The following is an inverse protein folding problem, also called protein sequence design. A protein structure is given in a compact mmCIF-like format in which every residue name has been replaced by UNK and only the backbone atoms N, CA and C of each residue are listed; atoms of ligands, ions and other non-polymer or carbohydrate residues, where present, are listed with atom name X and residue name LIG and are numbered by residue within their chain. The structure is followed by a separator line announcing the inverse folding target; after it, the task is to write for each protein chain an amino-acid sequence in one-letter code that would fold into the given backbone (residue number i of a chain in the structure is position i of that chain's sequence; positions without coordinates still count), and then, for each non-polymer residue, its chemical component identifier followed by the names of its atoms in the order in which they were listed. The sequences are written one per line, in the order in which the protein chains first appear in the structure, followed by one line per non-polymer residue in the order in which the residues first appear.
data_IF_359138054498
#
_entry.id   IF_359138054498
#
_cell.length_a   1.000
_cell.length_b   1.000
_cell.length_c   1.000
_cell.angle_alpha   90.00
_cell.angle_beta   90.00
_cell.angle_gamma   90.00
#
_symmetry.space_group_name_H-M   'P 1'
#
loop_
_entity.id
_entity.type
_entity.pdbx_description
1 polymer ?
#
# COMPACT_ATOMS: atom_id res chain seq x y z
N UNK A 1 -30.41 -19.83 30.34
CA UNK A 1 -30.11 -18.74 29.51
C UNK A 1 -28.27 -18.50 29.12
N UNK A 2 -28.08 -18.89 28.43
CA UNK A 2 -26.46 -19.19 28.03
C UNK A 2 -25.56 -17.34 28.14
N UNK A 3 -24.96 -16.99 28.44
CA UNK A 3 -24.04 -15.65 28.50
C UNK A 3 -24.30 -15.73 26.93
N UNK A 4 -24.94 -14.56 26.33
CA UNK A 4 -24.41 -13.69 25.54
C UNK A 4 -23.25 -12.94 25.46
N UNK A 5 -22.13 -13.29 26.14
CA UNK A 5 -20.59 -12.62 25.88
C UNK A 5 -20.04 -12.78 24.68
N UNK A 6 -20.04 -11.63 23.72
CA UNK A 6 -19.03 -11.87 23.20
C UNK A 6 -17.38 -12.65 23.25
N UNK A 7 -17.02 -13.81 22.67
CA UNK A 7 -15.93 -14.11 22.86
C UNK A 7 -15.10 -13.19 22.58
N UNK A 8 -13.87 -13.43 23.13
CA UNK A 8 -12.93 -12.59 22.45
C UNK A 8 -12.13 -13.33 21.14
N UNK A 9 -11.85 -12.41 19.55
CA UNK A 9 -11.46 -13.44 18.72
C UNK A 9 -10.24 -13.82 18.59
N UNK A 10 -9.14 -13.13 19.50
CA UNK A 10 -8.22 -14.42 20.08
C UNK A 10 -7.89 -15.50 20.77
N UNK A 11 -9.24 -15.49 21.69
CA UNK A 11 -9.58 -16.92 22.22
C UNK A 11 -10.45 -17.79 21.52
N UNK A 12 -11.26 -17.64 20.68
CA UNK A 12 -11.72 -18.06 19.74
C UNK A 12 -10.85 -19.13 18.70
N UNK A 13 -9.68 -18.29 18.16
CA UNK A 13 -8.73 -19.14 17.14
C UNK A 13 -7.75 -19.48 18.45
N UNK A 14 -7.57 -18.97 19.77
CA UNK A 14 -6.71 -20.09 20.60
C UNK A 14 -5.39 -19.50 19.70
N UNK A 15 -5.03 -18.14 19.86
CA UNK A 15 -3.76 -17.65 19.71
C UNK A 15 -3.78 -16.29 20.38
N UNK A 16 -2.08 -15.84 21.16
CA UNK A 16 -2.04 -14.53 21.06
C UNK A 16 -2.43 -13.59 20.87
N UNK A 17 -2.10 -12.55 21.68
CA UNK A 17 -2.71 -10.94 21.24
C UNK A 17 -1.71 -10.39 20.24
N UNK A 18 -0.66 -10.81 20.02
CA UNK A 18 0.46 -10.62 19.91
C UNK A 18 1.07 -11.33 18.44
N UNK A 19 -0.06 -12.77 18.41
CA UNK A 19 -0.01 -13.80 17.27
C UNK A 19 0.38 -12.69 15.66
N UNK A 20 0.84 -13.54 15.00
CA UNK A 20 1.43 -13.24 13.28
C UNK A 20 0.36 -13.54 12.46
N UNK A 21 0.32 -12.46 11.21
CA UNK A 21 -0.92 -13.00 10.51
C UNK A 21 -0.96 -14.95 10.26
N UNK A 22 0.54 -15.11 10.13
CA UNK A 22 0.44 -16.64 9.67
C UNK A 22 0.38 -17.94 10.56
N UNK A 23 0.47 -17.13 12.08
CA UNK A 23 -0.10 -17.97 13.19
C UNK A 23 -2.00 -17.71 13.16
N UNK A 24 -2.43 -16.82 13.09
CA UNK A 24 -3.85 -16.79 12.76
C UNK A 24 -4.31 -17.47 11.79
N UNK A 25 -3.70 -17.58 10.53
CA UNK A 25 -3.75 -18.41 9.30
C UNK A 25 -3.90 -20.29 9.62
N UNK A 26 -2.72 -20.36 10.41
CA UNK A 26 -2.24 -21.60 10.86
C UNK A 26 -3.61 -22.19 11.63
N UNK A 27 -4.04 -21.39 12.92
CA UNK A 27 -5.43 -21.64 13.74
C UNK A 27 -5.97 -21.74 12.90
N UNK A 28 -6.68 -20.82 12.51
CA UNK A 28 -8.00 -20.71 11.56
C UNK A 28 -8.39 -21.95 10.69
N UNK A 29 -7.08 -22.37 9.87
CA UNK A 29 -7.00 -23.41 9.31
C UNK A 29 -7.61 -24.73 9.97
N UNK A 30 -6.52 -24.70 11.64
CA UNK A 30 -6.98 -25.86 12.11
C UNK A 30 -8.42 -25.96 12.79
N UNK A 31 -8.83 -24.33 13.36
CA UNK A 31 -10.42 -24.32 13.84
C UNK A 31 -11.14 -24.57 12.77
N UNK A 32 -11.19 -24.66 11.70
CA UNK A 32 -11.83 -24.76 10.61
C UNK A 32 -12.12 -26.36 10.41
N UNK A 33 -11.09 -27.21 10.25
CA UNK A 33 -11.34 -28.41 10.12
C UNK A 33 -12.11 -29.14 11.38
N UNK A 34 -11.77 -28.35 12.91
CA UNK A 34 -12.31 -29.36 14.09
C UNK A 34 -13.67 -29.44 13.72
N UNK A 35 -13.98 -28.08 13.40
CA UNK A 35 -15.87 -27.58 13.46
C UNK A 35 -16.38 -27.68 12.19
N UNK A 36 -15.55 -28.45 11.32
CA UNK A 36 -16.22 -28.92 10.03
C UNK A 36 -17.58 -29.62 9.58
N UNK A 37 -18.70 -29.47 9.57
CA UNK A 37 -19.77 -30.16 9.56
C UNK A 37 -19.86 -31.82 8.77
N UNK A 38 -18.99 -31.61 8.06
CA UNK A 38 -18.70 -33.41 7.58
C UNK A 38 -17.78 -34.09 8.57
N UNK A 39 -17.36 -33.68 9.82
CA UNK A 39 -16.82 -34.27 10.58
C UNK A 39 -17.24 -34.03 11.99
N UNK A 40 -18.27 -33.75 11.93
CA UNK A 40 -18.97 -33.62 13.17
C UNK A 40 -20.91 -34.20 12.73
N UNK A 41 -20.63 -35.22 12.37
CA UNK A 41 -22.22 -36.09 12.12
C UNK A 41 -22.46 -36.35 13.62
N UNK A 42 -23.70 -35.73 13.92
CA UNK A 42 -24.47 -35.39 15.51
C UNK A 42 -24.24 -33.99 16.42
N UNK A 43 -23.06 -33.44 15.98
CA UNK A 43 -23.39 -32.11 16.40
C UNK A 43 -23.68 -30.98 15.40
N UNK A 44 -24.10 -31.06 14.27
CA UNK A 44 -23.63 -30.04 13.29
C UNK A 44 -24.37 -28.47 13.34
N UNK A 45 -25.07 -28.53 14.68
CA UNK A 45 -25.69 -26.77 14.90
C UNK A 45 -24.67 -26.59 15.71
N UNK A 46 -24.35 -26.86 16.52
CA UNK A 46 -23.30 -26.25 17.55
C UNK A 46 -22.00 -26.50 16.73
N UNK A 47 -21.50 -27.20 15.44
CA UNK A 47 -20.40 -27.12 14.96
C UNK A 47 -20.44 -25.92 13.99
N UNK A 48 -21.20 -25.70 13.33
CA UNK A 48 -21.72 -24.97 12.55
C UNK A 48 -21.47 -23.16 13.12
N UNK A 49 -22.45 -23.26 14.61
CA UNK A 49 -22.35 -21.96 14.86
C UNK A 49 -20.85 -21.90 15.60
N UNK A 50 -20.06 -22.80 16.04
CA UNK A 50 -18.55 -22.57 16.61
C UNK A 50 -17.52 -22.01 14.91
N UNK A 51 -18.27 -22.85 13.52
CA UNK A 51 -17.33 -22.74 12.64
C UNK A 51 -17.34 -21.26 11.82
N UNK A 52 -18.97 -20.85 12.26
CA UNK A 52 -19.32 -18.89 11.85
C UNK A 52 -18.09 -18.14 12.83
N UNK A 53 -18.35 -18.68 14.20
CA UNK A 53 -17.47 -17.94 15.20
C UNK A 53 -15.66 -17.80 14.49
N UNK A 54 -15.53 -19.31 14.37
CA UNK A 54 -14.18 -18.91 14.04
C UNK A 54 -13.45 -18.07 12.30
N UNK A 55 -14.61 -18.19 11.50
CA UNK A 55 -14.83 -17.62 10.25
C UNK A 55 -15.10 -16.11 10.36
N UNK A 56 -15.28 -15.49 11.61
CA UNK A 56 -15.93 -14.47 12.02
C UNK A 56 -14.81 -13.39 12.61
N UNK A 57 -13.92 -14.35 13.72
CA UNK A 57 -12.60 -13.58 14.03
C UNK A 57 -11.44 -14.26 13.09
N UNK A 58 -11.66 -14.48 12.10
CA UNK A 58 -10.64 -14.96 11.22
C UNK A 58 -10.72 -13.80 9.73
N UNK A 59 -11.86 -13.35 10.12
CA UNK A 59 -12.26 -12.18 8.99
C UNK A 59 -11.95 -10.78 9.70
N UNK A 60 -11.94 -10.33 10.52
CA UNK A 60 -11.57 -9.48 11.41
C UNK A 60 -9.95 -9.28 11.81
N UNK A 61 -9.29 -10.37 12.37
CA UNK A 61 -7.76 -10.51 12.60
C UNK A 61 -6.80 -10.91 11.45
N UNK A 62 -7.46 -11.27 10.54
CA UNK A 62 -6.61 -11.25 9.26
C UNK A 62 -6.65 -9.71 8.55
N UNK A 63 -7.29 -9.09 8.88
CA UNK A 63 -7.02 -7.62 8.11
C UNK A 63 -6.26 -6.74 9.37
N UNK A 64 -4.68 -6.24 8.91
CA UNK A 64 -4.47 -4.98 9.83
C UNK A 64 -5.52 -4.18 9.92
N UNK A 65 -6.37 -3.29 9.27
CA UNK A 65 -7.25 -2.02 10.03
C UNK A 65 -8.16 -2.59 10.53
N UNK A 66 -8.90 -3.62 10.48
CA UNK A 66 -9.69 -4.30 11.01
C UNK A 66 -9.62 -4.98 12.32
N UNK A 67 -8.61 -5.48 12.63
CA UNK A 67 -7.04 -5.94 13.46
C UNK A 67 -7.01 -5.18 14.88
N UNK A 68 -6.63 -3.47 14.00
CA UNK A 68 -6.46 -2.59 14.81
C UNK A 68 -7.68 -2.07 15.14
N UNK A 69 -9.04 -1.77 14.73
CA UNK A 69 -10.13 -1.46 15.50
C UNK A 69 -10.74 -2.16 16.17
N UNK A 70 -10.55 -3.61 16.38
CA UNK A 70 -10.86 -4.26 17.08
C UNK A 70 -10.31 -4.61 18.30
N UNK A 71 -9.25 -4.46 18.23
CA UNK A 71 -8.06 -4.04 19.27
C UNK A 71 -8.06 -2.67 20.34
N UNK A 72 -8.64 -1.78 19.35
CA UNK A 72 -8.89 -0.45 19.96
C UNK A 72 -10.01 -0.70 20.99
N UNK A 73 -11.64 -0.95 20.71
CA UNK A 73 -12.80 -1.55 21.14
C UNK A 73 -12.72 -3.00 22.02
N UNK A 74 -11.79 -3.73 21.71
CA UNK A 74 -12.15 -5.25 22.34
C UNK A 74 -12.87 -4.75 23.53
N UNK A 75 -12.67 -3.88 24.46
CA UNK A 75 -12.72 -4.43 25.89
C UNK A 75 -14.43 -3.51 26.12
N UNK A 76 -14.62 -2.66 25.06
CA UNK A 76 -16.27 -2.32 24.89
C UNK A 76 -17.08 -3.50 24.09
N UNK A 77 -16.54 -4.23 23.04
CA UNK A 77 -17.02 -5.09 22.52
C UNK A 77 -17.07 -6.66 23.88
N UNK A 78 -16.31 -7.04 24.57
CA UNK A 78 -16.41 -8.04 25.24
C UNK A 78 -17.58 -7.87 26.48
N UNK A 79 -17.51 -6.39 26.91
CA UNK A 79 -18.60 -5.75 27.98
C UNK A 79 -19.88 -6.20 28.07
N UNK A 80 -20.18 -5.77 26.37
CA UNK A 80 -21.26 -6.08 25.66
C UNK A 80 -21.82 -4.10 25.75
N UNK A 81 -21.06 -3.44 25.71
CA UNK A 81 -21.40 -2.50 25.80
C UNK A 81 -21.05 -1.94 27.02
N UNK A 82 -20.27 -1.03 27.58
CA UNK A 82 -19.53 -0.54 28.74
C UNK A 82 -20.97 -0.94 29.83
N UNK A 83 -22.56 -0.94 29.73
CA UNK A 83 -23.35 -0.52 31.08
C UNK A 83 -23.39 0.82 31.41
N UNK A 84 -22.59 1.61 31.17
CA UNK A 84 -22.09 3.07 31.49
C UNK A 84 -22.60 4.38 30.49
N UNK A 85 -23.17 3.56 29.53
CA UNK A 85 -23.57 4.39 27.70
C UNK A 85 -25.04 4.32 28.26
N UNK A 86 -25.82 5.24 27.66
CA UNK A 86 -27.21 5.48 27.64
C UNK A 86 -27.58 4.45 26.94
N UNK A 87 -28.25 3.87 27.52
CA UNK A 87 -29.17 2.25 27.08
C UNK A 87 -30.15 2.93 25.74
N UNK A 88 -30.25 3.95 25.29
CA UNK A 88 -30.62 4.74 24.09
C UNK A 88 -29.65 4.48 22.66
N UNK A 89 -28.36 4.20 22.85
CA UNK A 89 -27.26 4.09 21.85
C UNK A 89 -27.23 3.07 21.41
N UNK A 90 -27.48 2.73 20.34
CA UNK A 90 -27.36 1.88 19.26
C UNK A 90 -25.98 1.07 19.38
N UNK A 91 -25.83 0.21 19.85
CA UNK A 91 -24.73 -0.76 19.56
C UNK A 91 -24.09 -1.02 18.24
N UNK A 92 -23.20 -0.09 17.66
CA UNK A 92 -23.01 -0.18 16.35
C UNK A 92 -22.01 -1.70 16.14
N UNK A 93 -21.29 -2.19 17.35
CA UNK A 93 -19.84 -3.24 17.45
C UNK A 93 -20.87 -4.43 16.76
N UNK A 94 -21.95 -4.83 16.88
CA UNK A 94 -22.95 -6.09 16.72
C UNK A 94 -22.47 -5.94 15.43
N UNK A 95 -22.54 -5.33 14.60
CA UNK A 95 -22.78 -4.95 12.95
C UNK A 95 -21.93 -5.46 12.20
N UNK A 96 -20.68 -5.07 13.40
CA UNK A 96 -19.26 -5.36 12.65
C UNK A 96 -18.93 -7.02 12.28
N UNK A 97 -19.81 -8.33 13.28
CA UNK A 97 -19.02 -9.21 13.10
C UNK A 97 -19.87 -9.77 11.46
N UNK A 98 -19.27 -10.53 10.84
CA UNK A 98 -19.37 -10.76 9.89
C UNK A 98 -20.88 -12.24 9.76
N UNK A 99 -21.35 -12.86 11.10
CA UNK A 99 -22.82 -13.60 11.25
C UNK A 99 -23.87 -12.76 11.46
N UNK A 100 -23.56 -11.20 11.80
CA UNK A 100 -25.04 -10.59 11.46
C UNK A 100 -25.68 -10.18 10.25
N UNK A 101 -25.41 -11.38 9.14
CA UNK A 101 -26.18 -11.31 8.15
C UNK A 101 -25.88 -12.86 7.74
N UNK A 102 -27.29 -13.24 6.64
CA UNK A 102 -26.96 -14.48 5.94
C UNK A 102 -27.37 -14.29 4.92
N UNK A 103 -26.38 -14.38 3.67
CA UNK A 103 -26.01 -14.15 2.62
C UNK A 103 -26.23 -12.82 1.86
N UNK A 104 -26.38 -12.59 1.05
CA UNK A 104 -26.33 -11.26 0.45
C UNK A 104 -27.40 -11.16 -0.52
N UNK A 105 -29.19 -11.42 0.03
CA UNK A 105 -30.09 -11.14 -0.48
C UNK A 105 -30.76 -9.83 0.25
N UNK A 106 -31.57 -10.10 -0.34
CA UNK A 106 -32.80 -9.10 0.48
C UNK A 106 -33.57 -9.37 1.66
N UNK A 107 -33.62 -10.66 1.76
CA UNK A 107 -34.35 -11.64 3.12
C UNK A 107 -34.51 -10.74 4.19
N UNK A 108 -34.87 -11.73 4.96
CA UNK A 108 -35.20 -10.43 6.60
C UNK A 108 -34.09 -10.50 7.41
N UNK A 109 -33.01 -11.97 7.17
CA UNK A 109 -31.82 -11.54 7.53
C UNK A 109 -30.30 -11.24 6.69
N UNK A 110 -31.05 -11.20 5.30
CA UNK A 110 -30.11 -10.62 4.51
C UNK A 110 -29.35 -9.54 4.62
N UNK A 111 -28.37 -9.62 3.98
CA UNK A 111 -27.29 -8.24 4.06
C UNK A 111 -27.69 -6.90 3.82
N UNK A 112 -28.57 -6.79 3.00
CA UNK A 112 -29.29 -5.35 2.31
C UNK A 112 -30.15 -4.74 3.32
N UNK A 113 -30.92 -6.16 4.38
CA UNK A 113 -32.02 -5.63 5.21
C UNK A 113 -31.53 -5.37 6.61
N UNK A 114 -30.47 -5.94 6.85
CA UNK A 114 -29.30 -5.50 8.56
C UNK A 114 -28.75 -4.53 8.79
N UNK A 115 -28.29 -3.98 7.54
CA UNK A 115 -27.78 -2.88 7.12
C UNK A 115 -28.32 -2.03 6.70
N UNK A 116 -29.42 -2.22 6.19
CA UNK A 116 -30.80 -0.99 5.85
C UNK A 116 -31.25 -0.82 7.45
N UNK A 117 -31.77 -1.25 7.95
CA UNK A 117 -31.93 -1.37 9.56
C UNK A 117 -31.53 -0.58 10.08
N UNK A 118 -30.04 -1.01 10.12
CA UNK A 118 -28.85 -0.31 10.81
C UNK A 118 -29.13 1.35 10.67
N UNK A 119 -28.78 1.38 9.48
CA UNK A 119 -28.67 2.67 8.74
C UNK A 119 -29.88 3.60 8.92
N UNK A 120 -31.23 3.04 8.95
CA UNK A 120 -32.34 4.00 8.98
C UNK A 120 -32.62 3.89 10.45
N UNK A 121 -32.42 3.29 11.24
CA UNK A 121 -31.94 3.56 13.11
C UNK A 121 -30.94 4.60 13.49
N UNK A 122 -29.61 4.50 12.40
CA UNK A 122 -29.27 5.89 12.72
C UNK A 122 -29.28 7.07 12.32
N UNK A 123 -30.34 7.36 11.08
CA UNK A 123 -30.88 8.31 10.73
C UNK A 123 -32.40 8.70 11.44
N UNK A 124 -32.98 7.88 12.03
CA UNK A 124 -34.02 7.97 13.28
C UNK A 124 -33.36 8.61 14.03
N UNK A 125 -32.13 8.55 14.98
CA UNK A 125 -31.64 8.63 16.31
C UNK A 125 -31.02 10.74 15.66
N UNK A 126 -30.07 10.26 14.53
CA UNK A 126 -29.87 11.92 14.42
C UNK A 126 -31.01 12.95 14.21
N UNK A 127 -31.90 12.16 12.92
CA UNK A 127 -33.74 13.17 12.93
C UNK A 127 -33.76 13.80 14.72
N UNK A 128 -33.63 12.82 15.71
CA UNK A 128 -34.27 13.42 16.91
C UNK A 128 -33.69 14.78 17.09
N UNK A 129 -32.41 14.92 16.68
CA UNK A 129 -31.74 16.32 17.27
C UNK A 129 -31.81 16.95 15.96
N UNK A 130 -31.65 16.95 15.01
CA UNK A 130 -32.22 17.71 13.64
C UNK A 130 -32.81 17.24 12.61
N UNK A 131 -34.04 17.54 12.00
CA UNK A 131 -35.03 17.05 11.43
C UNK A 131 -34.04 16.70 9.40
N UNK A 132 -33.13 17.43 9.45
CA UNK A 132 -32.38 17.39 8.40
C UNK A 132 -31.77 16.02 8.21
N UNK A 133 -31.70 15.35 9.00
CA UNK A 133 -31.37 13.67 8.89
C UNK A 133 -32.31 13.15 7.74
N UNK A 134 -33.26 13.19 8.44
CA UNK A 134 -34.44 12.27 7.58
C UNK A 134 -34.30 12.59 6.00
N UNK A 135 -33.57 13.31 5.34
CA UNK A 135 -33.23 13.98 3.79
C UNK A 135 -31.86 12.91 3.32
N UNK A 136 -30.79 12.34 4.67
CA UNK A 136 -30.07 11.57 4.39
C UNK A 136 -30.36 10.36 3.47
N UNK A 137 -29.21 9.99 2.12
CA UNK A 137 -29.53 8.84 1.53
C UNK A 137 -29.52 7.56 2.08
N UNK A 138 -30.51 6.69 2.19
CA UNK A 138 -30.66 5.41 2.28
C UNK A 138 -30.42 4.23 1.81
N UNK A 139 -29.94 3.16 2.28
CA UNK A 139 -29.09 1.68 2.13
C UNK A 139 -29.10 1.06 0.54
N UNK A 140 -30.82 1.29 0.31
CA UNK A 140 -31.26 0.67 -0.77
C UNK A 140 -31.18 -0.49 -0.66
N UNK A 141 -31.47 -1.31 -1.55
CA UNK A 141 -31.54 -3.11 -1.81
C UNK A 141 -30.79 -3.61 -3.45
N UNK A 142 -30.60 -4.76 -2.76
CA UNK A 142 -29.92 -5.19 -4.03
C UNK A 142 -30.62 -5.17 -5.30
N UNK A 143 -31.04 -4.44 -6.03
CA UNK A 143 -31.22 -4.02 -7.40
C UNK A 143 -31.07 -2.03 -7.10
N UNK A 144 -30.48 -1.80 -6.30
CA UNK A 144 -30.14 -0.47 -6.07
C UNK A 144 -29.08 0.18 -7.43
N UNK A 145 -29.32 1.47 -8.07
CA UNK A 145 -28.44 1.88 -8.94
C UNK A 145 -27.36 2.60 -8.32
N UNK A 146 -26.61 2.15 -8.55
CA UNK A 146 -25.27 2.16 -7.99
C UNK A 146 -24.76 4.14 -8.17
N UNK A 147 -25.39 4.86 -9.24
CA UNK A 147 -25.28 6.19 -8.66
C UNK A 147 -25.96 6.80 -7.09
N UNK A 148 -27.15 6.02 -6.80
CA UNK A 148 -28.03 6.54 -5.29
C UNK A 148 -26.53 5.54 -4.35
N UNK A 149 -26.27 4.10 -4.74
CA UNK A 149 -25.35 3.53 -3.91
C UNK A 149 -24.04 4.66 -3.47
N UNK A 150 -23.44 5.14 -4.56
CA UNK A 150 -22.34 6.38 -4.83
C UNK A 150 -22.47 7.31 -3.67
N UNK A 151 -23.55 8.02 -3.67
CA UNK A 151 -24.42 8.64 -3.05
C UNK A 151 -24.84 8.96 -1.65
N UNK A 152 -25.03 7.31 -1.22
CA UNK A 152 -24.92 6.56 -0.01
C UNK A 152 -24.03 7.05 0.38
N UNK A 153 -22.88 5.92 -0.08
CA UNK A 153 -21.67 6.01 0.58
C UNK A 153 -20.88 7.24 0.87
N UNK A 154 -21.04 8.15 -0.42
CA UNK A 154 -20.09 9.50 -0.42
C UNK A 154 -20.45 10.38 0.62
N UNK A 155 -21.80 10.23 1.17
CA UNK A 155 -22.14 11.24 2.61
C UNK A 155 -22.10 10.07 3.66
N UNK A 156 -22.17 9.02 4.11
CA UNK A 156 -21.92 8.14 5.12
C UNK A 156 -20.13 8.38 5.28
N UNK A 157 -19.42 8.13 4.14
CA UNK A 157 -17.73 8.58 4.52
C UNK A 157 -17.21 9.42 5.12
N UNK A 158 -18.43 10.83 4.90
CA UNK A 158 -17.90 11.92 5.22
C UNK A 158 -19.15 11.75 6.61
N UNK A 159 -19.48 11.05 7.24
CA UNK A 159 -20.70 11.14 8.31
C UNK A 159 -20.18 12.37 9.61
N UNK A 160 -21.35 12.80 9.62
CA UNK A 160 -21.35 14.13 10.99
C UNK A 160 -22.29 13.90 11.41
N UNK A 161 -21.94 13.91 12.84
CA UNK A 161 -23.30 14.11 13.76
C UNK A 161 -24.33 15.14 14.24
N UNK A 162 -25.38 15.16 14.10
CA UNK A 162 -26.19 16.61 15.20
C UNK A 162 -26.23 16.08 16.51
N UNK A 163 -25.94 14.96 17.30
CA UNK A 163 -25.83 14.75 18.54
C UNK A 163 -25.20 15.93 19.07
N UNK A 164 -25.41 15.68 20.30
CA UNK A 164 -24.73 17.25 21.36
C UNK A 164 -23.85 16.54 22.08
N UNK A 165 -23.93 15.20 22.36
CA UNK A 165 -23.65 14.86 23.91
C UNK A 165 -23.17 15.49 24.85
N UNK A 166 -24.21 16.04 25.19
CA UNK A 166 -24.43 16.60 26.78
C UNK A 166 -24.27 15.62 27.64
N UNK A 167 -24.54 15.13 27.64
CA UNK A 167 -24.49 13.78 28.78
C UNK A 167 -23.10 12.99 29.24
N UNK A 168 -22.05 13.35 28.61
CA UNK A 168 -20.53 12.98 28.73
C UNK A 168 -20.36 14.26 29.20
N UNK A 169 -21.04 15.43 29.90
CA UNK A 169 -20.31 16.42 30.55
C UNK A 169 -20.34 15.64 31.87
N UNK A 170 -18.83 15.63 32.43
CA UNK A 170 -18.48 15.00 33.74
C UNK A 170 -18.76 16.26 34.92
N UNK A 171 -18.97 17.62 34.87
CA UNK A 171 -18.96 18.68 35.51
C UNK A 171 -20.77 18.99 35.68
N UNK A 172 -21.35 19.83 36.61
CA UNK A 172 -22.23 20.70 35.84
C UNK A 172 -21.84 22.30 36.26
N UNK A 173 -21.38 22.59 35.00
CA UNK A 173 -20.52 23.98 35.12
C UNK A 173 -21.74 25.15 35.75
N UNK A 174 -23.06 25.13 35.72
CA UNK A 174 -23.68 26.18 36.30
C UNK A 174 -23.89 25.74 38.11
N UNK A 175 -23.71 24.43 38.55
CA UNK A 175 -23.57 24.66 39.40
C UNK A 175 -22.26 25.32 40.95
N UNK A 176 -21.29 25.29 39.72
CA UNK A 176 -20.31 25.53 40.62
C UNK A 176 -19.96 27.00 40.89
N UNK A 177 -19.65 27.60 41.79
CA UNK A 177 -19.46 28.96 42.23
C UNK A 177 -18.45 29.95 42.01
N UNK A 178 -17.37 29.31 41.78
CA UNK A 178 -16.32 30.15 41.30
C UNK A 178 -15.84 30.38 39.78
N UNK A 179 -15.46 31.18 39.39
CA UNK A 179 -15.55 31.57 37.94
C UNK A 179 -14.34 30.89 37.32
N UNK A 180 -13.27 30.45 37.73
CA UNK A 180 -12.28 30.27 37.56
C UNK A 180 -12.36 28.44 37.25
N UNK A 181 -13.10 27.70 38.38
CA UNK A 181 -13.83 26.49 38.23
C UNK A 181 -14.66 26.50 37.31
N UNK A 182 -15.73 27.00 36.94
CA UNK A 182 -16.62 26.97 35.81
C UNK A 182 -15.79 27.18 34.25
N UNK A 183 -14.68 27.62 34.12
CA UNK A 183 -14.11 28.01 33.26
C UNK A 183 -13.00 26.72 32.39
N UNK A 184 -12.75 25.89 33.80
CA UNK A 184 -11.73 24.89 33.62
C UNK A 184 -13.16 23.67 33.60
N UNK A 185 -13.95 23.53 34.48
CA UNK A 185 -15.00 22.71 33.97
C UNK A 185 -15.58 22.52 32.91
N UNK A 186 -16.11 23.36 32.44
CA UNK A 186 -16.47 23.65 31.09
C UNK A 186 -15.18 23.08 29.73
N UNK A 187 -13.77 23.46 29.81
CA UNK A 187 -12.90 23.12 29.10
C UNK A 187 -12.48 21.40 29.35
N UNK A 188 -12.98 20.85 30.53
CA UNK A 188 -13.39 19.48 30.92
C UNK A 188 -14.15 18.76 29.91
N UNK A 189 -15.41 19.17 30.12
CA UNK A 189 -16.50 18.83 29.40
C UNK A 189 -16.52 18.98 28.24
N UNK A 190 -16.01 19.97 27.53
CA UNK A 190 -15.99 20.01 26.21
C UNK A 190 -15.03 19.39 25.23
N UNK A 191 -14.14 19.04 26.32
CA UNK A 191 -13.01 18.31 25.97
C UNK A 191 -13.89 16.72 25.84
N UNK A 192 -14.36 16.21 26.64
CA UNK A 192 -14.92 15.16 27.10
C UNK A 192 -15.99 14.90 25.86
N UNK A 193 -16.99 15.87 25.44
CA UNK A 193 -18.25 15.86 24.59
C UNK A 193 -17.30 16.20 23.39
N UNK A 194 -16.38 16.64 23.27
CA UNK A 194 -15.44 16.27 21.55
C UNK A 194 -14.77 15.01 21.39
N UNK A 195 -14.30 14.32 22.69
CA UNK A 195 -13.67 12.94 22.43
C UNK A 195 -15.03 12.22 22.45
N UNK A 196 -15.90 11.58 22.53
CA UNK A 196 -16.87 11.07 22.29
C UNK A 196 -17.60 11.23 21.48
N UNK A 197 -17.79 12.59 20.48
CA UNK A 197 -18.41 12.68 19.57
C UNK A 197 -17.56 11.97 18.38
N UNK A 198 -16.43 11.75 18.43
CA UNK A 198 -15.00 12.02 17.51
C UNK A 198 -15.21 10.24 17.96
N UNK A 199 -15.20 9.98 18.21
CA UNK A 199 -15.70 8.26 19.15
C UNK A 199 -16.47 7.56 18.03
N UNK A 200 -17.90 8.48 18.55
CA UNK A 200 -18.95 7.99 17.53
C UNK A 200 -18.89 8.00 16.04
N UNK A 201 -18.58 9.41 15.69
CA UNK A 201 -18.19 9.61 14.30
C UNK A 201 -17.40 8.89 13.48
N UNK A 202 -16.19 8.04 14.38
CA UNK A 202 -15.62 7.29 14.00
C UNK A 202 -15.80 5.79 13.51
N UNK A 203 -17.06 5.27 14.60
CA UNK A 203 -17.47 4.26 15.03
C UNK A 203 -18.19 3.78 13.75
N UNK A 204 -19.35 4.77 13.18
CA UNK A 204 -19.87 5.62 12.25
C UNK A 204 -19.57 5.09 10.96
N UNK A 205 -18.04 5.80 10.57
CA UNK A 205 -17.32 5.63 9.66
C UNK A 205 -16.58 4.37 9.05
N UNK A 206 -16.56 3.79 10.31
CA UNK A 206 -15.51 2.69 10.39
C UNK A 206 -16.80 1.83 9.87
N UNK A 207 -17.79 1.72 10.27
CA UNK A 207 -19.37 0.49 9.86
C UNK A 207 -19.30 0.89 8.49
N UNK A 208 -18.93 2.08 7.80
CA UNK A 208 -19.80 2.28 6.62
C UNK A 208 -18.37 1.72 5.98
N UNK A 209 -17.65 1.92 5.98
CA UNK A 209 -15.74 1.27 5.52
C UNK A 209 -16.04 -0.75 5.50
N UNK A 210 -16.64 -0.86 6.57
CA UNK A 210 -16.66 -2.15 6.70
C UNK A 210 -17.80 -3.26 5.69
N UNK A 211 -19.15 -1.98 6.00
CA UNK A 211 -19.93 -2.30 5.03
C UNK A 211 -19.75 -2.20 3.13
N UNK A 212 -18.89 -1.16 2.99
CA UNK A 212 -18.28 -1.01 1.84
C UNK A 212 -17.58 -1.77 0.88
N UNK A 213 -16.19 -2.66 1.92
CA UNK A 213 -15.39 -3.38 1.92
C UNK A 213 -16.37 -4.92 1.57
N UNK A 214 -17.32 -4.76 1.72
CA UNK A 214 -18.66 -6.49 1.62
C UNK A 214 -19.28 -5.97 0.90
N UNK A 215 -19.87 -5.33 0.80
CA UNK A 215 -20.74 -5.06 -0.54
C UNK A 215 -20.82 -5.49 -1.60
N UNK A 216 -21.61 -6.86 -2.13
CA UNK A 216 -21.15 -7.00 -3.60
C UNK A 216 -21.58 -6.06 -4.64
N UNK A 217 -22.39 -5.09 -4.53
CA UNK A 217 -22.39 -3.80 -5.40
C UNK A 217 -21.49 -3.45 -5.93
N UNK A 218 -20.55 -3.02 -5.02
CA UNK A 218 -19.29 -2.21 -4.65
C UNK A 218 -18.13 -2.90 -5.38
N UNK A 219 -17.80 -4.27 -4.75
CA UNK A 219 -16.76 -5.16 -5.48
C UNK A 219 -17.04 -5.50 -7.07
N UNK A 220 -18.13 -5.13 -7.33
CA UNK A 220 -18.65 -5.83 -8.78
C UNK A 220 -17.87 -4.34 -9.84
N UNK A 221 -18.42 -2.95 -9.39
CA UNK A 221 -18.32 -1.72 -9.59
C UNK A 221 -16.58 -2.10 -9.51
N UNK A 222 -15.93 -2.18 -8.90
CA UNK A 222 -14.55 -2.23 -8.57
C UNK A 222 -13.68 -3.41 -9.51
N UNK A 223 -14.12 -4.07 -9.57
CA UNK A 223 -13.74 -5.79 -10.90
C UNK A 223 -13.89 -4.66 -11.87
N UNK A 224 -15.08 -4.11 -12.28
CA UNK A 224 -15.00 -3.48 -13.78
C UNK A 224 -14.22 -2.46 -14.02
N UNK A 225 -13.74 -1.54 -13.15
CA UNK A 225 -12.46 -0.53 -13.17
C UNK A 225 -11.35 -0.84 -13.62
N UNK A 226 -11.03 -1.93 -12.22
CA UNK A 226 -9.73 -2.73 -12.63
C UNK A 226 -9.68 -3.61 -13.58
N UNK A 227 -10.72 -4.11 -14.12
CA UNK A 227 -10.60 -4.70 -15.76
C UNK A 227 -10.30 -3.85 -16.72
N UNK A 228 -10.74 -2.89 -16.79
CA UNK A 228 -11.35 -1.10 -17.69
C UNK A 228 -9.68 -0.71 -17.60
N UNK A 229 -8.79 -0.55 -16.53
CA UNK A 229 -7.77 -0.21 -16.39
C UNK A 229 -6.61 -1.32 -16.87
N UNK A 230 -6.51 -2.25 -16.52
CA UNK A 230 -5.81 -3.40 -17.23
C UNK A 230 -5.84 -3.05 -18.04
N UNK A 231 -7.43 -3.15 -19.63
CA UNK A 231 -7.10 -3.45 -20.50
C UNK A 231 -6.82 -2.21 -21.21
N UNK A 232 -6.71 -0.57 -20.87
CA UNK A 232 -6.28 0.72 -21.07
C UNK A 232 -4.80 0.32 -20.84
N UNK A 233 -3.89 -0.09 -19.71
CA UNK A 233 -2.92 -0.83 -19.43
C UNK A 233 -2.11 -1.66 -20.36
N UNK A 234 -2.70 -2.72 -21.05
CA UNK A 234 -2.88 -3.78 -22.01
C UNK A 234 -2.52 -3.11 -23.48
N UNK A 235 -3.39 -2.26 -23.70
CA UNK A 235 -3.45 -1.78 -24.86
C UNK A 235 -2.34 -0.50 -24.90
N UNK A 236 -1.78 0.20 -24.15
CA UNK A 236 -0.73 1.39 -24.10
C UNK A 236 0.12 0.07 -24.05
N UNK A 237 0.49 -1.05 -23.89
CA UNK A 237 1.88 -1.75 -23.68
C UNK A 237 1.72 -2.55 -25.25
N UNK A 238 0.85 -2.67 -26.19
CA UNK A 238 1.13 -3.33 -26.85
C UNK A 238 1.13 -2.25 -28.01
N UNK A 239 0.70 -0.90 -27.71
CA UNK A 239 1.15 -0.10 -28.54
C UNK A 239 2.52 0.67 -28.54
N UNK A 240 3.03 0.61 -27.48
CA UNK A 240 4.76 0.58 -27.35
C UNK A 240 5.60 -0.16 -27.72
N UNK A 241 4.96 -1.31 -27.87
CA UNK A 241 5.26 -2.60 -28.14
C UNK A 241 5.49 -2.63 -29.97
N UNK A 242 4.33 -2.41 -30.49
CA UNK A 242 4.15 -2.36 -31.83
C UNK A 242 5.16 -1.30 -32.37
N UNK A 243 5.36 0.21 -31.70
CA UNK A 243 6.21 1.31 -31.85
C UNK A 243 7.64 0.67 -31.82
N UNK A 244 7.75 0.13 -30.69
CA UNK A 244 9.39 -0.22 -30.66
C UNK A 244 9.45 -1.17 -31.26
N UNK A 245 8.42 -2.05 -32.54
CA UNK A 245 9.18 -2.99 -33.60
C UNK A 245 9.18 -2.45 -34.94
N UNK A 246 8.36 -1.05 -34.76
CA UNK A 246 8.13 -0.91 -36.34
C UNK A 246 9.63 0.29 -35.86
N UNK A 247 9.95 0.72 -34.98
CA UNK A 247 11.04 1.53 -35.02
C UNK A 247 12.40 0.30 -35.46
N UNK A 248 12.77 -0.43 -34.57
CA UNK A 248 12.95 -1.64 -35.03
C UNK A 248 13.66 -2.15 -36.27
N UNK A 249 12.38 -2.28 -36.87
CA UNK A 249 12.31 -2.58 -38.41
C UNK A 249 12.64 -1.57 -39.30
N UNK A 250 12.22 -0.51 -39.06
CA UNK A 250 12.74 1.08 -39.32
C UNK A 250 14.27 0.93 -39.30
N UNK A 251 15.38 0.58 -38.58
CA UNK A 251 16.28 0.82 -38.31
C UNK A 251 17.09 -0.44 -38.59
N UNK A 252 16.57 -1.14 -39.02
CA UNK A 252 17.22 -2.76 -39.96
C UNK A 252 16.80 -2.44 -41.03
N UNK A 253 15.79 -1.69 -42.03
CA UNK A 253 15.81 -1.07 -43.13
C UNK A 253 16.87 -0.58 -43.59
N UNK A 254 17.20 0.49 -42.69
CA UNK A 254 18.25 1.48 -43.21
C UNK A 254 19.66 0.69 -43.02
N UNK A 255 19.79 -0.06 -41.98
CA UNK A 255 21.02 -0.93 -42.07
C UNK A 255 21.17 -1.84 -43.23
N UNK A 256 20.17 -2.49 -44.12
CA UNK A 256 20.11 -3.59 -45.19
C UNK A 256 20.23 -2.85 -46.03
N UNK A 257 19.85 -1.75 -46.69
CA UNK A 257 20.67 -0.40 -47.52
C UNK A 257 21.37 0.01 -47.40
N UNK A 258 21.96 0.59 -46.45
CA UNK A 258 24.09 1.00 -46.23
C UNK A 258 24.71 -0.35 -46.54
N UNK A 259 24.34 -1.65 -46.26
CA UNK A 259 25.13 -2.67 -46.60
C UNK A 259 24.88 -2.95 -47.82
N UNK A 260 23.61 -2.78 -48.92
CA UNK A 260 23.84 -3.27 -50.08
C UNK A 260 24.62 -1.95 -51.08
N UNK A 261 24.08 -0.80 -50.25
CA UNK A 261 25.04 0.31 -51.07
C UNK A 261 26.29 -0.16 -50.59
N UNK A 262 26.87 -0.40 -50.05
CA UNK A 262 28.57 -0.69 -49.40
C UNK A 262 28.86 -2.04 -50.38
N UNK A 263 28.07 -2.67 -50.68
CA UNK A 263 28.60 -3.99 -51.54
C UNK A 263 28.45 -3.66 -52.90
N UNK A 264 27.76 -2.73 -53.58
CA UNK A 264 28.09 -2.33 -54.70
C UNK A 264 28.83 -1.25 -54.99
N UNK A 265 29.06 -0.71 -54.07
CA UNK A 265 30.60 0.20 -54.26
C UNK A 265 31.95 -0.81 -54.59
N UNK A 266 31.94 -1.76 -53.16
CA UNK A 266 32.76 -2.98 -53.57
C UNK A 266 32.87 -4.00 -55.09
N UNK A 267 31.90 -4.05 -55.19
CA UNK A 267 31.31 -4.52 -56.63
C UNK A 267 32.12 -3.78 -57.85
N UNK A 268 31.42 -2.50 -57.64
CA UNK A 268 32.33 -1.75 -58.65
C UNK A 268 33.68 -1.33 -58.63
N UNK A 269 33.89 -1.01 -57.26
CA UNK A 269 35.58 -1.31 -56.89
C UNK A 269 36.63 -2.62 -57.43
N UNK A 270 36.04 -3.35 -57.53
CA UNK A 270 36.68 -4.64 -57.55
C UNK A 270 36.38 -4.64 -59.47
N UNK A 271 35.58 -4.06 -60.36
CA UNK A 271 35.51 -4.35 -61.42
C UNK A 271 36.19 -3.12 -62.37
N UNK A 272 36.39 -2.23 -61.59
CA UNK A 272 37.86 -1.47 -61.76
C UNK A 272 39.30 -1.96 -61.60
N UNK A 273 39.18 -2.91 -60.79
CA UNK A 273 40.62 -3.49 -60.97
C UNK A 273 41.49 -2.78 -59.23
N UNK A 274 41.07 -2.21 -58.63
CA UNK A 274 41.16 -1.58 -57.39
C UNK A 274 41.05 -2.64 -56.05
N UNK A 275 41.11 -3.92 -56.07
CA UNK A 275 41.43 -4.29 -55.48
C UNK A 275 42.07 -4.04 -54.12
N UNK A 276 41.59 -3.43 -53.68
CA UNK A 276 42.28 -3.02 -51.91
C UNK A 276 42.88 -3.98 -51.28
N UNK A 277 44.37 -4.63 -51.42
CA UNK A 277 44.61 -5.67 -50.42
C UNK A 277 43.83 -5.70 -48.90
N UNK A 278 43.39 -6.58 -48.68
CA UNK A 278 42.66 -6.50 -47.66
C UNK A 278 43.23 -5.76 -46.12
N UNK A 279 44.58 -5.81 -46.00
CA UNK A 279 45.77 -5.20 -45.22
C UNK A 279 45.26 -3.71 -44.85
N UNK A 280 45.06 -3.12 -45.91
CA UNK A 280 45.04 -1.64 -46.16
C UNK A 280 43.77 -0.89 -46.37
N UNK A 281 42.64 -1.77 -46.58
CA UNK A 281 40.91 -1.37 -46.61
C UNK A 281 40.80 -1.92 -44.89
N UNK A 282 41.26 -2.55 -44.06
CA UNK A 282 41.61 -2.70 -42.65
C UNK A 282 42.34 -1.57 -41.49
N UNK A 283 43.39 -1.06 -42.41
CA UNK A 283 44.05 -0.06 -41.84
C UNK A 283 43.49 1.33 -42.11
N UNK A 284 42.70 1.77 -42.93
CA UNK A 284 41.37 2.61 -43.23
C UNK A 284 40.26 2.53 -41.96
N UNK A 285 39.75 1.54 -42.17
CA UNK A 285 38.97 1.19 -40.95
C UNK A 285 39.70 1.73 -39.63
N UNK A 286 40.57 0.88 -39.62
CA UNK A 286 41.42 0.99 -38.09
C UNK A 286 41.62 2.50 -37.63
N UNK A 287 42.45 3.48 -38.75
CA UNK A 287 42.16 4.98 -38.57
C UNK A 287 40.88 5.69 -38.80
N UNK A 288 39.78 5.23 -39.40
CA UNK A 288 38.60 5.82 -39.31
C UNK A 288 37.95 6.03 -37.35
N UNK A 289 38.34 4.19 -37.01
CA UNK A 289 37.79 4.09 -35.91
C UNK A 289 38.79 4.88 -34.71
N UNK A 290 39.80 5.25 -35.19
CA UNK A 290 40.69 6.06 -34.26
C UNK A 290 40.37 7.72 -34.16
N UNK A 291 39.58 7.69 -35.11
CA UNK A 291 39.45 9.35 -35.23
C UNK A 291 38.25 9.41 -35.11
N UNK A 292 37.18 8.54 -34.87
CA UNK A 292 36.15 8.76 -34.44
C UNK A 292 36.40 8.59 -32.79
N UNK A 293 36.75 7.80 -32.15
CA UNK A 293 37.10 7.87 -30.95
C UNK A 293 38.10 8.90 -30.37
N UNK A 294 38.50 9.50 -31.45
CA UNK A 294 39.43 10.95 -31.06
C UNK A 294 38.30 12.25 -30.70
N UNK A 295 37.37 11.94 -32.11
CA UNK A 295 36.03 13.04 -32.03
C UNK A 295 35.07 12.85 -30.90
N UNK A 296 35.19 11.94 -30.44
CA UNK A 296 34.54 11.28 -29.18
C UNK A 296 34.60 11.77 -28.16
N UNK A 297 36.32 11.94 -27.55
CA UNK A 297 36.72 12.77 -26.81
C UNK A 297 37.39 14.36 -27.01
N UNK A 298 37.33 14.93 -28.26
CA UNK A 298 37.79 15.56 -28.29
C UNK A 298 36.67 17.07 -28.12
N UNK A 299 35.14 16.56 -28.13
CA UNK A 299 34.26 18.11 -28.25
C UNK A 299 32.56 17.83 -27.05
N UNK A 300 32.74 18.11 -25.93
CA UNK A 300 31.39 19.04 -25.55
C UNK A 300 31.67 19.81 -26.06
N UNK A 301 30.32 20.38 -27.11
CA UNK A 301 29.72 21.68 -27.47
C UNK A 301 28.87 21.90 -28.79
N UNK A 302 27.67 22.00 -27.99
CA UNK A 302 26.47 21.33 -29.28
C UNK A 302 26.62 22.46 -30.61
N UNK A 303 26.06 21.25 -31.61
CA UNK A 303 24.87 21.49 -32.35
C UNK A 303 24.14 20.73 -33.47
N UNK A 304 22.73 20.65 -33.53
CA UNK A 304 21.77 20.59 -33.62
C UNK A 304 21.69 19.77 -34.99
N UNK A 305 22.19 18.98 -35.60
CA UNK A 305 21.76 17.96 -37.08
C UNK A 305 21.27 16.77 -36.93
N UNK A 306 20.20 16.57 -37.51
CA UNK A 306 19.37 15.56 -37.54
C UNK A 306 20.18 14.46 -38.49
N UNK A 307 19.62 12.86 -38.05
CA UNK A 307 20.00 11.73 -38.56
C UNK A 307 21.21 11.10 -38.86
N UNK A 308 20.89 9.78 -38.65
CA UNK A 308 21.70 8.53 -38.72
C UNK A 308 22.88 8.29 -37.99
N UNK A 309 23.30 7.00 -37.51
CA UNK A 309 23.93 6.41 -36.79
C UNK A 309 24.40 6.80 -35.42
N UNK A 310 23.68 5.85 -34.15
CA UNK A 310 24.15 4.35 -34.34
C UNK A 310 23.47 3.57 -33.08
N UNK A 311 22.89 2.40 -33.82
CA UNK A 311 22.24 1.44 -32.74
C UNK A 311 23.56 0.80 -32.11
N UNK A 312 24.14 1.39 -30.85
CA UNK A 312 25.64 -0.07 -30.36
C UNK A 312 24.76 -0.63 -29.26
N UNK A 313 24.38 -2.07 -29.95
CA UNK A 313 23.50 -3.06 -29.42
C UNK A 313 23.76 -3.06 -27.97
N UNK A 314 22.72 -3.04 -27.44
CA UNK A 314 22.72 -3.74 -26.32
C UNK A 314 23.83 -4.98 -25.65
N UNK A 315 24.74 -4.04 -24.99
CA UNK A 315 25.42 -4.45 -24.37
C UNK A 315 25.05 -4.00 -22.94
N UNK A 316 24.29 -4.08 -22.16
CA UNK A 316 23.73 -4.60 -20.63
C UNK A 316 24.90 -4.11 -19.87
N UNK A 317 25.86 -3.10 -20.15
CA UNK A 317 26.96 -2.89 -19.29
C UNK A 317 26.41 -2.02 -18.08
N UNK A 318 26.51 -2.99 -17.31
CA UNK A 318 25.85 -2.36 -15.83
C UNK A 318 26.80 -1.49 -15.54
N UNK A 319 26.41 -0.41 -15.11
CA UNK A 319 27.62 0.59 -14.90
C UNK A 319 27.74 0.79 -13.35
N UNK A 320 28.53 -0.26 -13.15
CA UNK A 320 29.42 -0.32 -11.84
C UNK A 320 29.73 0.96 -11.07
N UNK A 321 28.30 1.63 -10.42
CA UNK A 321 28.62 3.15 -9.56
C UNK A 321 29.05 2.58 -8.24
N UNK A 322 30.24 3.26 -8.46
CA UNK A 322 31.71 3.32 -7.03
C UNK A 322 31.12 4.35 -6.15
N UNK A 323 30.59 4.05 -4.56
CA UNK A 323 30.16 4.66 -4.39
C UNK A 323 31.40 4.81 -2.72
N UNK A 324 31.71 6.47 -2.46
CA UNK A 324 32.40 5.99 -1.15
C UNK A 324 31.64 6.37 -0.11
N UNK A 325 31.31 5.71 0.96
CA UNK A 325 30.28 5.85 2.22
C UNK A 325 31.25 6.93 3.27
N UNK A 326 32.27 7.16 3.56
CA UNK A 326 32.74 8.51 4.22
C UNK A 326 32.39 9.97 3.48
N UNK A 327 32.40 9.66 2.06
CA UNK A 327 32.30 11.15 1.30
C UNK A 327 30.93 11.18 1.19
N UNK A 328 30.16 10.38 1.03
CA UNK A 328 28.54 10.01 0.38
C UNK A 328 28.86 10.57 -1.41
N UNK A 329 29.74 10.46 -2.13
CA UNK A 329 30.07 10.28 -3.56
C UNK A 329 29.84 9.31 -4.54
N UNK A 330 28.76 9.32 -5.55
CA UNK A 330 29.48 8.28 -6.13
C UNK A 330 29.72 8.51 -7.63
N UNK A 331 30.86 8.10 -8.00
CA UNK A 331 31.73 8.10 -9.24
C UNK A 331 31.16 6.89 -10.48
N UNK A 332 31.27 7.55 -11.80
CA UNK A 332 30.87 6.34 -12.43
C UNK A 332 31.81 5.42 -13.26
N UNK A 333 33.28 5.89 -12.65
CA UNK A 333 34.65 4.55 -13.18
C UNK A 333 35.28 4.72 -11.89
N UNK A 334 36.19 3.54 -12.09
CA UNK A 334 36.59 2.72 -11.43
C UNK A 334 38.29 3.95 -10.47
N UNK A 335 38.78 4.47 -11.36
CA UNK A 335 39.84 5.15 -11.66
C UNK A 335 39.42 6.43 -10.74
N UNK A 336 38.23 7.00 -11.48
CA UNK A 336 37.99 8.45 -10.79
C UNK A 336 37.64 8.10 -9.25
N UNK A 337 37.16 6.79 -8.93
CA UNK A 337 37.22 5.93 -7.08
C UNK A 337 38.50 6.08 -6.58
N UNK A 338 39.39 5.74 -7.29
CA UNK A 338 40.77 5.07 -6.86
C UNK A 338 41.77 6.34 -6.35
N UNK A 339 40.91 7.68 -7.14
CA UNK A 339 41.75 9.17 -7.09
C UNK A 339 41.63 9.45 -6.15
N UNK A 340 39.95 9.68 -5.81
CA UNK A 340 39.16 10.30 -5.18
C UNK A 340 39.92 9.11 -3.65
N UNK A 341 39.97 8.29 -3.14
CA UNK A 341 40.37 7.88 -2.07
C UNK A 341 41.90 8.23 -1.42
N UNK A 342 42.64 8.05 -2.34
CA UNK A 342 43.89 8.81 -2.34
C UNK A 342 44.07 10.22 -2.17
N UNK A 343 43.04 10.68 -2.40
CA UNK A 343 43.17 12.39 -2.54
C UNK A 343 42.83 13.13 -1.00
N UNK A 344 43.40 14.15 -0.71
CA UNK A 344 43.94 14.46 0.67
C UNK A 344 42.43 14.99 1.30
N UNK A 345 41.46 15.70 0.20
CA UNK A 345 40.45 15.77 1.31
C UNK A 345 39.45 14.60 1.67
N UNK A 346 39.78 13.72 0.77
CA UNK A 346 38.99 12.17 1.78
C UNK A 346 39.59 12.28 2.71
N UNK A 347 41.25 11.59 2.94
CA UNK A 347 41.71 11.13 4.39
C UNK A 347 41.44 12.41 5.40
N UNK A 348 41.47 13.67 4.92
CA UNK A 348 41.09 14.61 6.07
C UNK A 348 39.69 14.48 6.41
N UNK A 349 38.35 14.29 5.74
CA UNK A 349 37.10 13.54 5.89
C UNK A 349 37.28 12.84 6.77
N UNK A 350 37.50 11.12 6.56
CA UNK A 350 37.73 10.07 6.99
C UNK A 350 38.57 10.65 8.46
N UNK A 351 39.86 11.35 8.89
CA UNK A 351 40.29 11.97 10.58
C UNK A 351 39.50 12.31 11.13
N UNK A 352 38.20 13.01 10.40
CA UNK A 352 37.38 14.29 11.18
C UNK A 352 36.43 13.00 11.35
N UNK A 353 35.98 12.13 10.89
CA UNK A 353 35.01 10.84 11.57
C UNK A 353 35.34 10.33 12.27
N UNK A 354 37.35 9.99 12.51
CA UNK A 354 37.47 9.27 13.36
C UNK A 354 37.43 9.94 14.61
N UNK A 355 37.89 11.01 14.15
CA UNK A 355 37.57 12.32 15.83
C UNK A 355 36.55 12.21 16.54
N UNK A 356 35.38 11.89 15.72
CA UNK A 356 34.03 11.98 16.13
C UNK A 356 33.53 10.36 16.62
N UNK A 357 34.59 8.98 16.80
CA UNK A 357 33.94 7.82 17.38
C UNK A 357 33.38 7.23 16.49
N UNK A 358 33.59 7.69 14.60
CA UNK A 358 33.13 6.46 14.16
C UNK A 358 34.87 5.68 13.39
N UNK A 359 34.26 4.24 13.45
CA UNK A 359 35.34 3.73 13.13
C UNK A 359 35.91 3.67 11.32
N UNK A 360 36.42 4.40 11.04
CA UNK A 360 36.99 4.93 9.94
C UNK A 360 37.43 3.31 8.91
N UNK A 361 37.93 2.73 10.08
CA UNK A 361 38.46 1.02 9.10
C UNK A 361 37.34 0.38 8.39
N UNK A 362 36.33 0.62 9.20
CA UNK A 362 35.06 -0.37 9.09
C UNK A 362 33.98 0.06 7.79
N UNK A 363 34.62 1.47 7.95
CA UNK A 363 33.89 2.25 6.26
C UNK A 363 34.43 1.60 5.09
N UNK A 364 35.84 1.68 5.03
CA UNK A 364 36.73 1.37 4.19
C UNK A 364 36.54 -0.20 3.40
N UNK A 365 35.96 -0.78 4.27
CA UNK A 365 35.77 -2.52 3.86
C UNK A 365 37.21 -3.29 4.02
N UNK A 366 37.89 -3.09 4.25
CA UNK A 366 39.29 -4.09 4.39
C UNK A 366 39.76 -4.93 5.30
N UNK A 367 39.19 -6.07 5.83
CA UNK A 367 39.46 -7.12 6.54
C UNK A 367 40.80 -7.35 6.79
N UNK A 368 41.39 -7.19 8.04
CA UNK A 368 42.61 -7.66 8.57
C UNK A 368 42.44 -8.15 9.97
N UNK A 369 42.79 -9.83 9.75
CA UNK A 369 42.68 -10.79 11.12
C UNK A 369 44.40 -10.30 11.72
N UNK A 370 44.69 -10.74 12.79
CA UNK A 370 45.61 -10.90 13.56
C UNK A 370 45.66 -10.26 14.52
N UNK A 371 45.24 -10.43 16.34
CA UNK A 371 46.43 -11.07 17.25
C UNK A 371 46.86 -10.37 17.56
N UNK A 372 46.67 -10.62 19.25
CA UNK A 372 47.57 -10.52 20.21
C UNK A 372 48.05 -9.17 21.19
N UNK A 373 47.99 -8.45 22.19
CA UNK A 373 47.74 -9.00 23.49
C UNK A 373 48.28 -8.25 24.51
N UNK A 374 48.16 -8.18 25.40
CA UNK A 374 49.09 -8.10 26.61
C UNK A 374 49.26 -6.44 27.37
N UNK A 375 48.85 -6.11 28.65
CA UNK A 375 48.73 -6.00 29.53
C UNK A 375 48.97 -4.03 29.64
N UNK A 376 48.13 -3.18 30.03
CA UNK A 376 48.30 -3.69 32.33
C UNK A 376 48.79 -2.45 32.48
N UNK A 377 48.20 -1.43 33.19
CA UNK A 377 48.53 -0.13 34.14
C UNK A 377 47.52 0.65 34.37
#
# INVERSE_FOLDING_TARGET
MEDRRIRCYYEVLEVERKATYDEIRTAYKKKSLQYHPDKNYGNQEEAALRFKEVQNAYSILSDTDERAWYDSHREAILRGGDGTGDPDELNLYEYFTAGCFDGFDDGESGFYTVYRKVFDMLIEEEANYDSCAKSWPGFGTSTSDWADVQKFYRHWRNFSTYKTFAWKDEYKVNEMLDRYSRRVAGRINSKARDGAKKEYVRNVQSLTQFVYRRDPRVKAELQRQEEEEEAKRKEREQQERERLKRRLEASERIWAEAAEREAQEEAERAARGETMDGSTLEMLYEKERQVKMMMRNSGGVGAQTTGFAMLGGDHEEVVKLFNCNACKKQYKSENQYKEHIRSSKHNTKLRQLAAKGTDAAALMGEKAEGSGASTGG
#
